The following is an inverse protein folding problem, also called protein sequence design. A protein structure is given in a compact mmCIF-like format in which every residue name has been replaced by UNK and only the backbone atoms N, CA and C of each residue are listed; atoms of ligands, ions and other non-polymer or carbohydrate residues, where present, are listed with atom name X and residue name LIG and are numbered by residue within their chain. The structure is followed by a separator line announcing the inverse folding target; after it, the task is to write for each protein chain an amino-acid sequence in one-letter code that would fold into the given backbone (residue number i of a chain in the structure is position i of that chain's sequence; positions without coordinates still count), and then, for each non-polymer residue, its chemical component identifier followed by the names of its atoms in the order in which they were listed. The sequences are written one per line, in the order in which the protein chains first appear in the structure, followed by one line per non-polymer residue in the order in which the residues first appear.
data_IF_723524996382
#
_entry.id   IF_723524996382
#
_cell.length_a   1.000
_cell.length_b   1.000
_cell.length_c   1.000
_cell.angle_alpha   90.00
_cell.angle_beta   90.00
_cell.angle_gamma   90.00
#
_symmetry.space_group_name_H-M   'P 1'
#
loop_
_entity.id
_entity.type
_entity.pdbx_description
1 polymer ?
#
# COMPACT_ATOMS: atom_id res chain seq x y z
N UNK A 1 -5.86 -12.05 -37.65
CA UNK A 1 -3.94 -11.42 -37.91
C UNK A 1 -3.32 -11.72 -36.81
N UNK A 2 -2.38 -12.59 -36.69
CA UNK A 2 -1.24 -12.61 -35.82
C UNK A 2 -0.60 -11.53 -35.36
N UNK A 3 -0.09 -10.85 -34.26
CA UNK A 3 0.91 -9.71 -33.81
C UNK A 3 1.68 -10.64 -33.54
N UNK A 4 2.86 -10.08 -33.59
CA UNK A 4 3.73 -10.57 -32.94
C UNK A 4 4.20 -10.97 -31.09
N UNK A 5 3.16 -10.40 -30.85
CA UNK A 5 3.05 -9.77 -29.08
C UNK A 5 1.70 -10.58 -29.06
N UNK A 6 0.79 -11.05 -29.43
CA UNK A 6 -0.53 -11.29 -29.04
C UNK A 6 -1.13 -12.69 -30.08
N UNK A 7 -1.99 -13.87 -29.77
CA UNK A 7 -2.57 -14.37 -30.73
C UNK A 7 -3.50 -14.79 -29.92
N UNK A 8 -4.93 -14.15 -31.18
CA UNK A 8 -6.58 -14.30 -31.03
C UNK A 8 -6.49 -16.13 -30.38
N UNK A 9 -7.41 -16.50 -29.30
CA UNK A 9 -7.30 -17.75 -29.13
C UNK A 9 -8.41 -18.20 -29.07
N UNK A 10 -9.81 -16.93 -28.94
CA UNK A 10 -10.62 -17.22 -29.14
C UNK A 10 -11.43 -16.00 -28.89
N UNK A 11 -12.69 -15.74 -29.64
CA UNK A 11 -13.57 -14.59 -30.43
C UNK A 11 -14.90 -14.97 -30.13
N UNK A 12 -16.49 -14.39 -29.47
CA UNK A 12 -17.31 -14.73 -29.56
C UNK A 12 -17.83 -13.11 -29.14
N UNK A 13 -18.88 -12.66 -30.04
CA UNK A 13 -19.56 -10.88 -29.88
C UNK A 13 -19.59 -10.92 -28.40
N UNK A 14 -18.68 -9.95 -27.98
CA UNK A 14 -18.88 -9.07 -26.68
C UNK A 14 -17.98 -9.90 -25.89
N UNK A 15 -17.02 -11.00 -26.48
CA UNK A 15 -15.55 -11.39 -25.53
C UNK A 15 -14.83 -11.98 -26.24
N UNK A 16 -13.36 -11.45 -25.78
CA UNK A 16 -12.51 -11.49 -26.87
C UNK A 16 -10.80 -12.18 -25.84
N UNK A 17 -10.59 -13.32 -26.53
CA UNK A 17 -9.49 -13.92 -25.75
C UNK A 17 -8.21 -14.11 -26.21
N UNK A 18 -7.08 -13.51 -25.94
CA UNK A 18 -5.88 -13.00 -26.24
C UNK A 18 -4.86 -13.95 -25.48
N UNK A 19 -3.84 -14.64 -26.42
CA UNK A 19 -2.91 -15.13 -25.77
C UNK A 19 -1.82 -14.52 -25.90
N UNK A 20 -1.30 -13.61 -24.99
CA UNK A 20 0.28 -13.08 -24.94
C UNK A 20 1.28 -13.83 -24.71
N UNK A 21 2.67 -12.99 -26.19
CA UNK A 21 3.65 -13.65 -25.92
C UNK A 21 4.68 -12.74 -25.73
N UNK A 22 5.49 -13.29 -24.52
CA UNK A 22 6.52 -12.34 -24.04
C UNK A 22 6.66 -11.04 -22.85
N UNK A 23 5.19 -10.67 -22.69
CA UNK A 23 4.71 -10.22 -21.26
C UNK A 23 4.63 -11.61 -20.01
N UNK A 24 5.46 -10.76 -19.51
CA UNK A 24 5.67 -12.26 -18.52
C UNK A 24 4.63 -11.00 -16.78
N UNK A 25 5.32 -10.05 -17.14
CA UNK A 25 4.40 -8.72 -16.13
C UNK A 25 4.03 -7.78 -16.71
N UNK A 26 3.21 -6.58 -15.99
CA UNK A 26 2.30 -5.70 -16.91
C UNK A 26 1.02 -5.97 -17.16
N UNK A 27 0.65 -7.10 -17.31
CA UNK A 27 -0.95 -7.06 -17.49
C UNK A 27 -1.78 -6.72 -16.54
N UNK A 28 -1.26 -6.25 -14.95
CA UNK A 28 -2.29 -5.32 -14.41
C UNK A 28 -2.72 -3.73 -15.05
N UNK A 29 -1.55 -3.19 -15.40
CA UNK A 29 -1.32 -2.01 -16.15
C UNK A 29 -2.14 -1.81 -17.23
N UNK A 30 -2.36 -3.84 -18.03
CA UNK A 30 -3.19 -3.71 -19.13
C UNK A 30 -5.15 -3.64 -18.95
N UNK A 31 -4.97 -4.35 -17.90
CA UNK A 31 -6.56 -4.62 -16.93
C UNK A 31 -6.43 -3.12 -16.59
N UNK A 32 -6.01 -2.39 -15.64
CA UNK A 32 -6.59 -0.80 -15.07
C UNK A 32 -6.94 -0.07 -16.67
N UNK A 33 -5.96 0.19 -17.82
CA UNK A 33 -5.61 0.91 -18.94
C UNK A 33 -6.81 0.89 -19.98
N UNK A 34 -7.40 -1.12 -20.18
CA UNK A 34 -8.34 -1.36 -20.59
C UNK A 34 -9.93 -0.92 -20.22
N UNK A 35 -9.65 -1.02 -18.74
CA UNK A 35 -10.82 -0.72 -17.90
C UNK A 35 -11.61 0.35 -18.43
N UNK A 36 -10.61 1.70 -18.86
CA UNK A 36 -10.75 2.89 -19.03
C UNK A 36 -11.41 3.24 -20.08
N UNK A 37 -11.50 2.24 -21.14
CA UNK A 37 -11.96 2.20 -22.52
C UNK A 37 -13.58 2.46 -22.96
N UNK A 38 -13.50 3.18 -23.52
CA UNK A 38 -15.51 3.18 -23.55
C UNK A 38 -15.91 1.72 -24.01
N UNK A 39 -16.86 1.64 -23.76
CA UNK A 39 -17.58 0.20 -23.85
C UNK A 39 -16.73 -1.51 -23.72
N UNK A 40 -15.90 -1.23 -22.89
CA UNK A 40 -15.16 -2.25 -21.99
C UNK A 40 -15.78 -2.73 -20.50
N UNK A 41 -16.47 -3.89 -20.91
CA UNK A 41 -17.06 -4.21 -19.22
C UNK A 41 -16.80 -4.82 -18.35
N UNK A 42 -15.40 -5.38 -19.08
CA UNK A 42 -14.25 -6.29 -17.64
C UNK A 42 -13.22 -6.58 -18.30
N UNK A 43 -12.01 -6.72 -17.72
CA UNK A 43 -11.23 -7.29 -18.34
C UNK A 43 -9.97 -8.46 -17.36
N UNK A 44 -10.03 -9.42 -17.70
CA UNK A 44 -9.41 -10.19 -17.27
C UNK A 44 -8.07 -10.92 -17.49
N UNK A 45 -6.96 -10.72 -16.98
CA UNK A 45 -5.82 -11.17 -17.16
C UNK A 45 -5.41 -13.01 -16.01
N UNK A 46 -4.59 -13.17 -16.73
CA UNK A 46 -4.02 -14.20 -16.33
C UNK A 46 -2.54 -14.79 -16.69
N UNK A 47 -1.76 -14.46 -15.15
CA UNK A 47 -0.58 -14.59 -15.78
C UNK A 47 0.05 -15.66 -16.05
N UNK A 48 -0.38 -17.11 -15.31
CA UNK A 48 -0.06 -18.16 -15.29
C UNK A 48 -0.42 -19.06 -17.02
N UNK A 49 -1.40 -18.10 -17.64
CA UNK A 49 -1.46 -18.87 -18.54
C UNK A 49 -1.11 -17.92 -20.22
N UNK A 50 -0.84 -17.12 -19.80
CA UNK A 50 -0.11 -15.45 -20.19
C UNK A 50 -1.77 -15.16 -21.33
N UNK A 51 -2.50 -15.01 -20.18
CA UNK A 51 -4.01 -14.91 -21.30
C UNK A 51 -5.11 -13.70 -20.77
N UNK A 52 -5.33 -13.17 -21.74
CA UNK A 52 -5.99 -11.65 -21.70
C UNK A 52 -7.26 -12.01 -22.22
N UNK A 53 -8.36 -12.09 -21.43
CA UNK A 53 -9.87 -11.70 -21.83
C UNK A 53 -10.78 -10.44 -21.51
N UNK A 54 -10.88 -9.99 -22.31
CA UNK A 54 -11.52 -8.84 -22.50
C UNK A 54 -13.29 -8.70 -22.96
N UNK A 55 -13.84 -8.27 -22.12
CA UNK A 55 -15.56 -8.37 -22.04
C UNK A 55 -15.88 -7.49 -22.47
N UNK A 56 -16.49 -6.74 -23.79
CA UNK A 56 -16.91 -5.35 -24.22
C UNK A 56 -18.07 -5.32 -25.01
N UNK A 57 -18.57 -4.29 -25.15
CA UNK A 57 -20.03 -4.13 -25.79
C UNK A 57 -19.95 -4.51 -27.29
N UNK A 58 -20.62 -5.31 -27.97
CA UNK A 58 -20.50 -5.54 -29.42
C UNK A 58 -20.83 -4.42 -30.12
N UNK A 59 -21.94 -3.54 -30.05
CA UNK A 59 -22.63 -2.12 -30.77
C UNK A 59 -21.01 -1.13 -30.40
N UNK A 60 -20.36 -1.09 -29.80
CA UNK A 60 -19.45 -0.13 -29.50
C UNK A 60 -18.16 -0.39 -30.40
N UNK A 61 -17.70 -1.78 -30.13
CA UNK A 61 -16.13 -1.77 -30.97
C UNK A 61 -16.18 -3.20 -31.54
N UNK A 62 -15.68 -2.77 -32.72
CA UNK A 62 -15.86 -3.74 -34.31
C UNK A 62 -14.10 -4.52 -33.79
N UNK A 63 -14.13 -6.15 -34.17
CA UNK A 63 -13.33 -6.88 -33.45
C UNK A 63 -11.63 -6.48 -33.69
N UNK A 64 -11.65 -5.81 -35.45
CA UNK A 64 -10.48 -5.08 -36.22
C UNK A 64 -9.59 -4.37 -35.26
N UNK A 65 -10.34 -2.93 -34.82
CA UNK A 65 -10.35 -1.78 -34.49
C UNK A 65 -9.65 -2.05 -32.67
N UNK A 66 -10.67 -3.10 -31.82
CA UNK A 66 -10.18 -3.16 -30.81
C UNK A 66 -9.04 -3.91 -30.75
N UNK A 67 -8.75 -5.42 -31.83
CA UNK A 67 -7.50 -5.43 -31.43
C UNK A 67 -6.12 -4.66 -31.65
N UNK A 68 -6.45 -3.98 -32.60
CA UNK A 68 -5.54 -2.94 -33.37
C UNK A 68 -4.67 -2.29 -32.22
N UNK A 69 -6.01 -1.45 -31.07
CA UNK A 69 -5.82 -0.68 -30.23
C UNK A 69 -4.94 -1.24 -29.33
N UNK A 70 -5.28 -2.02 -28.70
CA UNK A 70 -5.11 -3.24 -27.51
C UNK A 70 -3.43 -3.71 -27.77
N UNK A 71 -2.83 -4.22 -29.19
CA UNK A 71 -1.52 -4.12 -29.65
C UNK A 71 -0.73 -3.10 -29.69
N UNK A 72 -1.43 -1.45 -29.88
CA UNK A 72 -0.77 -0.76 -29.69
C UNK A 72 -0.34 -0.42 -27.90
N UNK A 73 -0.73 -0.40 -27.22
CA UNK A 73 -0.89 -0.23 -25.94
C UNK A 73 0.38 -1.00 -25.72
N UNK A 74 0.03 -3.03 -25.97
CA UNK A 74 1.30 -3.87 -25.44
C UNK A 74 2.64 -3.09 -25.76
N UNK A 75 2.70 -2.32 -27.27
CA UNK A 75 3.96 -2.16 -27.10
C UNK A 75 4.61 -1.00 -26.81
N UNK A 76 3.88 0.16 -26.17
CA UNK A 76 4.19 0.94 -25.40
C UNK A 76 4.69 0.79 -24.48
N UNK A 77 3.54 -0.23 -23.31
CA UNK A 77 4.24 -0.63 -22.07
C UNK A 77 5.55 -1.46 -21.55
N UNK A 78 5.43 -2.31 -23.14
CA UNK A 78 7.24 -2.60 -23.00
C UNK A 78 8.36 -2.18 -22.98
N UNK A 79 8.31 -0.43 -22.70
CA UNK A 79 9.21 -0.02 -22.99
C UNK A 79 9.61 1.07 -21.32
N UNK A 80 8.82 0.69 -20.42
CA UNK A 80 8.57 1.23 -18.80
C UNK A 80 9.93 0.71 -18.13
N UNK A 81 10.78 1.46 -17.82
CA UNK A 81 12.28 1.05 -17.04
C UNK A 81 12.23 0.60 -15.62
N UNK A 82 11.03 0.43 -15.07
CA UNK A 82 10.92 -0.23 -13.93
C UNK A 82 11.28 -1.80 -13.37
N UNK A 83 12.00 -2.27 -14.98
CA UNK A 83 11.88 -3.38 -14.79
C UNK A 83 13.57 -4.07 -13.79
N UNK A 84 14.12 -3.43 -14.29
CA UNK A 84 15.39 -3.12 -13.65
C UNK A 84 15.81 -3.44 -12.04
N UNK A 85 14.88 -3.30 -11.19
CA UNK A 85 14.64 -3.05 -9.94
C UNK A 85 13.90 -4.40 -9.66
N UNK A 86 13.33 -4.50 -10.60
CA UNK A 86 12.35 -6.17 -9.77
C UNK A 86 12.60 -7.23 -10.06
N UNK A 87 13.58 -7.87 -10.77
CA UNK A 87 14.38 -8.90 -11.09
C UNK A 87 15.15 -9.05 -9.50
N UNK A 88 16.07 -8.21 -9.16
CA UNK A 88 16.83 -7.64 -7.90
C UNK A 88 15.89 -7.55 -7.26
N UNK A 89 15.24 -7.16 -6.53
CA UNK A 89 14.57 -7.29 -5.10
C UNK A 89 13.91 -8.69 -4.77
N UNK A 90 13.63 -9.73 -5.75
CA UNK A 90 12.97 -11.09 -5.55
C UNK A 90 14.02 -11.91 -4.56
N UNK A 91 15.79 -11.51 -5.78
CA UNK A 91 16.78 -12.52 -5.46
C UNK A 91 17.34 -12.12 -4.44
N UNK A 92 17.21 -11.08 -3.54
CA UNK A 92 17.88 -11.34 -2.29
C UNK A 92 17.49 -11.58 -0.86
N UNK A 93 16.25 -11.94 -1.00
CA UNK A 93 15.41 -12.76 0.30
C UNK A 93 15.93 -14.10 0.66
N UNK A 94 16.50 -14.74 -0.02
CA UNK A 94 16.97 -15.93 -0.06
C UNK A 94 18.43 -16.00 0.66
N UNK A 95 19.75 -14.64 -0.11
CA UNK A 95 20.11 -14.41 0.54
C UNK A 95 20.62 -13.65 1.63
N UNK A 96 19.64 -12.80 2.32
CA UNK A 96 19.76 -12.39 3.30
C UNK A 96 19.07 -13.48 4.32
N UNK A 97 18.40 -14.57 4.68
CA UNK A 97 17.99 -15.13 5.16
C UNK A 97 19.10 -16.05 5.43
N UNK A 98 19.85 -16.50 4.29
CA UNK A 98 21.13 -17.05 4.12
C UNK A 98 22.31 -16.43 4.90
N UNK A 99 22.26 -15.09 5.12
CA UNK A 99 23.03 -14.10 5.99
C UNK A 99 22.75 -14.39 7.49
N UNK A 100 21.47 -14.24 7.45
CA UNK A 100 21.23 -14.26 9.12
C UNK A 100 21.99 -15.53 9.76
N UNK A 101 21.54 -17.01 9.20
CA UNK A 101 22.04 -18.30 9.22
C UNK A 101 23.26 -18.24 9.27
N UNK A 102 23.70 -17.66 9.05
CA UNK A 102 25.55 -17.73 8.49
C UNK A 102 25.93 -16.40 9.78
N UNK A 103 25.40 -15.62 9.95
CA UNK A 103 25.83 -14.55 11.03
C UNK A 103 25.52 -15.73 12.55
N UNK A 104 24.62 -16.46 12.29
CA UNK A 104 24.05 -16.78 14.21
C UNK A 104 25.21 -17.78 13.94
N UNK A 105 25.20 -18.95 12.77
CA UNK A 105 26.22 -19.64 12.63
C UNK A 105 27.91 -19.48 12.85
N UNK A 106 28.37 -17.93 12.91
CA UNK A 106 29.60 -17.12 12.54
C UNK A 106 30.63 -17.51 14.09
N UNK A 107 30.01 -18.07 15.06
CA UNK A 107 31.29 -18.21 16.03
C UNK A 107 30.86 -19.87 16.26
N UNK A 108 29.96 -21.25 15.79
CA UNK A 108 30.21 -22.22 16.08
C UNK A 108 30.77 -22.95 15.00
N UNK A 109 30.67 -22.11 13.57
CA UNK A 109 31.76 -22.28 12.17
C UNK A 109 33.05 -21.85 12.24
N UNK A 110 33.35 -20.61 13.35
CA UNK A 110 34.28 -20.00 13.30
C UNK A 110 34.63 -19.37 11.80
N UNK A 111 33.39 -18.67 11.47
CA UNK A 111 33.34 -17.97 10.40
C UNK A 111 34.20 -16.51 10.21
N UNK A 112 35.31 -15.96 9.68
CA UNK A 112 35.99 -14.64 9.48
C UNK A 112 35.01 -14.09 9.79
N UNK A 113 34.62 -12.94 10.96
CA UNK A 113 33.53 -11.58 10.87
C UNK A 113 34.15 -10.94 9.93
N UNK A 114 34.74 -10.56 8.82
CA UNK A 114 35.46 -10.11 7.99
C UNK A 114 35.02 -10.29 6.34
N UNK A 115 34.92 -11.49 6.20
CA UNK A 115 33.57 -12.38 5.17
C UNK A 115 32.44 -12.12 5.61
N UNK A 116 31.84 -12.22 6.56
CA UNK A 116 30.19 -12.12 6.82
C UNK A 116 30.25 -10.53 6.80
N UNK A 117 30.97 -9.81 7.19
CA UNK A 117 30.77 -8.05 7.24
C UNK A 117 30.52 -7.57 5.73
N UNK A 118 31.53 -8.42 4.74
CA UNK A 118 31.60 -8.27 3.22
C UNK A 118 30.23 -9.03 2.66
N UNK A 119 29.94 -9.73 2.97
CA UNK A 119 28.75 -10.43 3.04
C UNK A 119 27.75 -9.71 2.50
N UNK A 120 27.78 -8.89 4.32
CA UNK A 120 26.06 -8.30 4.69
C UNK A 120 26.48 -6.93 3.79
N UNK A 121 27.22 -6.44 3.43
CA UNK A 121 27.84 -4.85 2.75
C UNK A 121 26.85 -4.97 1.79
N UNK A 122 27.42 -6.45 0.91
CA UNK A 122 27.05 -6.36 -0.56
C UNK A 122 25.46 -6.90 -0.68
N UNK A 123 25.10 -7.60 0.36
CA UNK A 123 23.73 -7.98 0.35
C UNK A 123 22.64 -6.15 0.67
N UNK A 124 23.30 -5.90 1.62
CA UNK A 124 22.91 -4.23 1.90
C UNK A 124 22.85 -3.58 1.11
N UNK A 125 23.74 -3.41 -0.12
CA UNK A 125 24.16 -2.52 -1.40
C UNK A 125 22.76 -1.73 -2.14
N UNK A 126 21.80 -2.42 -2.29
CA UNK A 126 20.66 -1.73 -2.96
C UNK A 126 19.74 -0.67 -1.57
N UNK A 127 20.18 -1.07 -0.43
CA UNK A 127 19.48 0.08 0.28
C UNK A 127 20.60 1.21 0.79
N UNK A 128 21.67 0.78 0.84
CA UNK A 128 22.95 2.36 0.94
C UNK A 128 22.55 3.05 -0.97
N UNK A 129 22.67 2.39 -1.54
CA UNK A 129 22.60 3.14 -2.83
C UNK A 129 21.21 4.17 -3.02
N UNK A 130 20.37 3.37 -2.42
CA UNK A 130 18.58 4.35 -2.13
C UNK A 130 19.14 5.37 -1.58
N UNK A 131 19.57 5.12 -0.12
CA UNK A 131 19.59 5.90 0.53
C UNK A 131 20.43 7.46 -0.04
N UNK A 132 21.75 7.07 -0.34
CA UNK A 132 22.70 7.86 -0.98
C UNK A 132 21.57 8.79 -1.87
N UNK A 133 21.36 7.85 -3.16
CA UNK A 133 20.45 8.95 -4.31
C UNK A 133 19.43 9.46 -3.46
N UNK A 134 18.71 9.27 -2.27
CA UNK A 134 17.92 9.99 -1.65
C UNK A 134 18.51 11.13 -1.00
N UNK A 135 19.88 11.27 -0.72
CA UNK A 135 20.25 12.86 -0.48
C UNK A 135 21.10 13.52 -1.02
N UNK A 136 20.88 12.87 -2.17
CA UNK A 136 22.01 13.34 -3.99
C UNK A 136 20.09 14.22 -4.53
N UNK A 137 19.37 13.95 -4.68
CA UNK A 137 17.97 14.22 -5.59
C UNK A 137 17.29 14.98 -4.56
N UNK A 138 17.01 14.69 -3.33
CA UNK A 138 15.45 14.78 -2.51
C UNK A 138 16.45 15.81 -1.28
N UNK A 139 16.74 17.01 -1.43
CA UNK A 139 16.89 17.93 0.13
C UNK A 139 16.88 17.28 1.50
N UNK A 140 15.94 16.00 1.56
CA UNK A 140 15.46 15.41 2.96
C UNK A 140 16.04 14.14 3.14
N UNK A 141 16.74 14.21 4.47
CA UNK A 141 17.31 12.82 4.66
C UNK A 141 15.98 11.82 4.96
N UNK A 142 15.70 10.94 4.50
CA UNK A 142 15.05 9.47 4.16
C UNK A 142 15.38 8.95 5.36
N UNK A 143 14.58 7.63 5.47
CA UNK A 143 14.44 6.54 6.80
C UNK A 143 15.40 5.78 6.44
N UNK A 144 15.72 5.49 5.06
CA UNK A 144 16.90 4.31 4.46
C UNK A 144 17.97 4.93 5.24
N UNK A 145 18.50 6.32 5.08
CA UNK A 145 19.69 6.49 5.50
C UNK A 145 20.16 5.82 6.98
N UNK A 146 19.15 6.23 7.81
CA UNK A 146 18.90 5.70 9.26
C UNK A 146 19.24 4.15 9.16
N UNK A 147 18.51 3.45 8.61
CA UNK A 147 18.63 2.05 8.56
C UNK A 147 20.13 1.52 7.99
N UNK A 148 20.79 1.98 7.01
CA UNK A 148 22.04 2.29 6.24
C UNK A 148 23.01 2.30 7.74
N UNK A 149 22.93 3.67 8.35
CA UNK A 149 23.94 4.31 9.26
C UNK A 149 23.88 3.06 10.07
N UNK A 150 23.23 2.59 10.70
CA UNK A 150 22.44 2.05 11.63
C UNK A 150 22.79 0.00 11.93
N UNK A 151 22.74 -0.11 10.06
CA UNK A 151 23.21 -1.02 9.75
C UNK A 151 25.22 -1.59 9.66
N UNK A 152 25.45 -0.26 8.81
CA UNK A 152 26.90 -0.03 9.27
C UNK A 152 27.53 -0.23 10.06
N UNK A 153 27.26 0.55 11.13
CA UNK A 153 27.70 0.89 12.51
C UNK A 153 27.87 -0.34 13.17
N UNK A 154 26.82 -1.54 13.10
CA UNK A 154 26.87 -2.73 13.97
C UNK A 154 27.65 -3.55 13.13
N UNK A 155 27.43 -3.52 11.85
CA UNK A 155 28.54 -4.60 10.95
C UNK A 155 29.81 -4.14 11.50
N UNK A 156 30.24 -2.71 11.64
CA UNK A 156 32.05 -2.28 11.58
C UNK A 156 32.03 -2.51 13.06
N UNK A 157 31.08 -3.02 13.84
CA UNK A 157 31.55 -3.30 15.45
C UNK A 157 31.76 -5.10 15.37
N UNK A 158 31.01 -5.54 14.54
CA UNK A 158 30.82 -7.07 14.42
C UNK A 158 30.03 -7.69 15.12
N UNK A 159 28.92 -6.81 15.43
CA UNK A 159 27.44 -7.37 15.47
C UNK A 159 26.34 -7.55 14.64
N UNK A 160 26.93 -9.15 14.17
CA UNK A 160 26.37 -9.03 12.51
C UNK A 160 25.00 -9.81 12.73
N UNK A 161 24.16 -10.33 13.55
CA UNK A 161 22.93 -11.08 13.56
C UNK A 161 22.20 -10.19 13.62
N UNK A 162 22.36 -8.90 14.15
CA UNK A 162 21.40 -7.72 14.21
C UNK A 162 21.10 -6.89 13.00
N UNK A 163 22.11 -6.73 12.36
CA UNK A 163 21.85 -6.17 10.64
C UNK A 163 21.87 -6.99 9.94
N UNK A 164 21.90 -8.53 9.94
CA UNK A 164 21.33 -9.74 9.17
C UNK A 164 20.11 -9.56 9.73
N UNK A 165 19.30 -9.55 10.54
CA UNK A 165 17.92 -8.99 10.84
C UNK A 165 17.11 -8.68 10.46
N UNK A 166 18.31 -7.16 10.63
CA UNK A 166 17.71 -6.03 10.03
C UNK A 166 17.17 -6.39 8.04
N UNK A 167 17.59 -7.00 7.95
CA UNK A 167 17.75 -6.78 6.22
C UNK A 167 16.80 -8.18 5.56
N UNK A 168 16.81 -9.27 6.75
CA UNK A 168 15.75 -10.06 6.05
C UNK A 168 13.76 -9.30 6.28
N UNK A 169 14.17 -8.62 7.27
CA UNK A 169 12.52 -7.91 7.78
C UNK A 169 12.55 -6.59 6.68
N UNK A 170 13.54 -6.02 5.86
CA UNK A 170 13.98 -5.01 4.83
C UNK A 170 13.09 -5.36 3.31
N UNK A 171 13.65 -6.42 3.40
CA UNK A 171 13.61 -7.31 2.36
C UNK A 171 12.31 -7.67 2.09
N UNK A 172 11.46 -8.42 2.83
CA UNK A 172 9.82 -8.97 3.32
C UNK A 172 9.01 -7.32 3.32
N UNK A 173 9.52 -6.44 3.80
CA UNK A 173 8.75 -4.75 3.88
C UNK A 173 9.03 -4.61 1.95
N UNK A 174 10.12 -4.61 1.20
CA UNK A 174 10.18 -4.68 -0.20
C UNK A 174 9.27 -5.04 -0.99
N UNK A 175 9.16 -6.58 -0.68
CA UNK A 175 7.82 -7.09 -1.07
C UNK A 175 6.33 -6.57 -1.11
N UNK A 176 6.39 -6.48 -0.17
CA UNK A 176 5.04 -5.36 0.34
C UNK A 176 4.53 -4.27 -0.99
N UNK A 177 6.07 -3.37 -0.87
CA UNK A 177 6.10 -2.36 -1.18
C UNK A 177 6.31 -2.36 -2.70
N UNK A 178 6.80 -3.59 -3.62
CA UNK A 178 6.58 -3.75 -4.58
C UNK A 178 4.73 -4.57 -4.69
N UNK A 179 4.44 -5.02 -4.05
CA UNK A 179 2.65 -4.84 -4.48
C UNK A 179 1.90 -4.09 -4.69
N UNK A 180 2.29 -2.76 -3.34
CA UNK A 180 1.83 -1.30 -3.46
C UNK A 180 1.96 -0.99 -4.83
N UNK A 181 3.18 -0.98 -4.90
CA UNK A 181 3.28 -0.37 -6.47
C UNK A 181 2.82 -0.52 -7.79
N UNK A 182 2.60 -1.86 -7.67
CA UNK A 182 0.93 -2.30 -8.61
C UNK A 182 0.10 -2.08 -8.42
N UNK A 183 -0.46 -1.80 -7.07
CA UNK A 183 -1.89 -0.74 -6.89
C UNK A 183 -1.94 0.71 -6.80
N UNK A 184 -2.69 1.27 -7.45
CA UNK A 184 -2.62 3.01 -7.89
C UNK A 184 -2.14 3.82 -6.72
N UNK A 185 -1.36 3.62 -6.04
CA UNK A 185 -0.49 4.32 -4.43
C UNK A 185 -1.36 5.56 -4.55
N UNK A 186 -1.48 6.60 -5.49
CA UNK A 186 -2.35 7.64 -5.68
C UNK A 186 -3.92 7.99 -4.53
N UNK A 187 -4.56 6.65 -5.24
CA UNK A 187 -5.75 6.76 -4.69
C UNK A 187 -5.60 5.85 -3.25
N UNK A 188 -4.80 5.43 -2.77
CA UNK A 188 -4.77 4.50 -1.23
C UNK A 188 -4.37 5.50 -0.34
N UNK A 189 -3.96 7.22 -0.40
CA UNK A 189 -3.53 7.97 0.29
C UNK A 189 -4.43 8.08 1.31
N UNK A 190 -4.72 8.24 2.93
CA UNK A 190 -5.23 9.19 3.67
C UNK A 190 -4.92 9.97 4.66
N UNK A 191 -5.24 10.93 4.92
CA UNK A 191 -4.85 11.94 5.72
C UNK A 191 -3.83 11.84 6.90
N UNK A 192 -4.80 10.71 7.61
CA UNK A 192 -3.86 9.75 8.66
C UNK A 192 -2.69 9.23 8.73
N UNK A 193 -2.44 8.68 7.05
CA UNK A 193 -1.42 8.35 6.65
C UNK A 193 -0.32 9.53 6.31
N UNK A 194 -0.90 10.18 5.73
CA UNK A 194 0.05 11.08 5.36
C UNK A 194 0.62 12.27 6.46
N UNK A 195 -0.14 12.60 7.36
CA UNK A 195 0.38 13.55 8.94
C UNK A 195 1.21 11.91 9.78
N UNK A 196 1.13 10.81 9.59
CA UNK A 196 1.97 10.02 10.36
C UNK A 196 3.12 9.93 9.62
N UNK A 197 3.28 9.91 8.34
CA UNK A 197 4.77 9.79 7.28
C UNK A 197 5.43 11.45 6.96
N UNK A 198 4.59 12.51 7.16
CA UNK A 198 5.21 13.40 7.50
C UNK A 198 5.80 13.98 8.79
N UNK A 199 5.16 13.63 9.86
CA UNK A 199 5.76 13.62 11.10
C UNK A 199 6.93 12.33 11.32
N UNK A 200 7.17 11.53 10.74
CA UNK A 200 8.18 11.01 11.25
C UNK A 200 9.25 11.19 10.26
N UNK A 201 9.52 11.68 9.27
CA UNK A 201 9.86 12.59 8.34
C UNK A 201 10.71 13.97 8.84
N UNK A 202 9.84 14.08 9.52
CA UNK A 202 10.49 15.62 10.77
C UNK A 202 11.34 14.79 11.65
N UNK A 203 11.20 14.14 12.30
CA UNK A 203 11.93 13.57 13.53
C UNK A 203 13.31 13.19 12.91
N UNK A 204 13.31 12.82 11.82
CA UNK A 204 15.05 12.12 11.16
C UNK A 204 16.44 13.38 11.42
N UNK A 205 15.79 14.32 10.91
CA UNK A 205 17.28 15.21 11.52
C UNK A 205 17.50 15.83 12.69
N UNK A 206 16.28 15.72 13.61
CA UNK A 206 16.60 15.70 15.31
C UNK A 206 16.90 14.45 16.08
N UNK A 207 16.64 13.28 15.06
CA UNK A 207 17.47 11.95 15.28
C UNK A 207 18.13 12.12 15.28
N UNK A 208 19.32 11.99 13.87
CA UNK A 208 20.51 12.05 13.87
C UNK A 208 21.81 12.84 14.68
N UNK A 209 20.96 14.32 14.75
CA UNK A 209 21.78 15.34 15.71
C UNK A 209 21.94 14.60 16.78
N UNK A 210 20.66 13.97 17.45
CA UNK A 210 20.80 13.46 18.94
C UNK A 210 21.85 12.69 19.31
N UNK A 211 21.35 11.56 17.99
CA UNK A 211 22.69 10.38 18.00
C UNK A 211 24.08 10.94 18.23
N UNK A 212 24.33 11.79 17.14
CA UNK A 212 25.45 12.42 17.24
C UNK A 212 25.96 12.58 18.35
N UNK A 213 25.07 13.76 18.99
CA UNK A 213 25.21 14.68 20.05
C UNK A 213 25.76 13.44 21.31
N UNK A 214 24.90 12.80 21.74
CA UNK A 214 25.21 11.65 22.56
C UNK A 214 26.41 10.94 22.31
N UNK A 215 26.98 10.55 21.39
CA UNK A 215 28.03 10.31 21.08
C UNK A 215 29.16 10.86 21.42
N UNK A 216 29.42 12.14 20.87
CA UNK A 216 30.42 13.56 20.85
C UNK A 216 30.25 13.66 22.48
N UNK A 217 29.39 13.27 23.65
CA UNK A 217 29.06 13.96 24.65
C UNK A 217 29.68 12.00 25.14
N UNK A 218 29.34 11.53 25.62
CA UNK A 218 30.12 10.17 25.95
C UNK A 218 31.18 9.23 25.83
N UNK A 219 32.00 9.89 24.26
CA UNK A 219 33.08 9.24 23.54
C UNK A 219 32.43 7.77 22.94
N UNK A 220 31.42 7.18 23.40
CA UNK A 220 30.99 6.38 23.28
C UNK A 220 29.95 5.93 21.86
N UNK A 221 30.22 5.35 20.95
CA UNK A 221 29.72 5.03 19.58
C UNK A 221 27.88 3.82 20.28
N UNK A 222 28.72 3.18 21.22
CA UNK A 222 27.17 2.22 21.66
C UNK A 222 25.98 3.39 21.85
N UNK A 223 26.40 4.83 22.98
CA UNK A 223 25.03 5.28 23.25
C UNK A 223 24.85 6.10 22.14
N UNK A 224 25.33 6.75 21.16
CA UNK A 224 24.98 7.46 19.93
C UNK A 224 23.73 6.38 19.34
N UNK A 225 23.77 5.25 19.19
CA UNK A 225 23.34 3.70 18.43
C UNK A 225 21.91 4.08 17.98
N UNK A 226 21.04 4.24 19.68
CA UNK A 226 19.75 3.89 19.74
C UNK A 226 19.28 4.76 19.39
N UNK A 227 19.42 6.29 18.77
CA UNK A 227 18.23 7.08 18.31
C UNK A 227 18.16 6.74 16.67
N UNK A 228 19.01 5.82 16.31
CA UNK A 228 19.11 5.77 14.79
C UNK A 228 18.25 4.23 14.61
N UNK A 229 18.03 3.41 15.84
CA UNK A 229 16.62 2.32 15.59
C UNK A 229 15.56 3.36 15.23
N UNK A 230 15.17 4.05 15.04
CA UNK A 230 13.23 4.92 14.75
C UNK A 230 13.11 4.46 13.73
N UNK A 231 12.65 3.29 13.69
CA UNK A 231 11.61 2.66 12.07
C UNK A 231 10.60 2.42 12.45
N UNK A 232 9.98 3.39 12.53
CA UNK A 232 8.67 3.24 12.33
C UNK A 232 7.34 3.93 11.09
N UNK A 233 8.70 4.55 10.70
CA UNK A 233 7.62 4.85 8.87
C UNK A 233 7.86 4.07 8.02
N UNK A 234 8.86 3.50 8.11
CA UNK A 234 9.04 2.18 6.79
C UNK A 234 8.18 1.26 6.87
N UNK A 235 7.86 0.88 8.21
CA UNK A 235 6.88 -0.31 8.23
C UNK A 235 5.02 0.43 7.60
N UNK A 236 5.10 1.63 8.32
CA UNK A 236 3.55 2.34 7.86
C UNK A 236 3.38 2.89 6.73
N UNK A 237 4.58 2.96 5.96
CA UNK A 237 4.71 3.57 4.66
C UNK A 237 3.91 2.08 3.77
N UNK A 238 3.94 0.95 4.23
CA UNK A 238 3.43 -0.26 3.80
C UNK A 238 2.27 -0.86 3.87
N UNK A 239 2.02 -0.97 5.96
CA UNK A 239 0.89 -1.26 6.43
C UNK A 239 -0.30 -0.54 6.04
N UNK A 240 -0.12 0.83 5.57
CA UNK A 240 -1.26 1.68 5.72
C UNK A 240 -2.11 1.32 4.00
N UNK A 241 -1.39 1.72 3.51
CA UNK A 241 -1.99 1.71 2.11
C UNK A 241 -2.60 0.90 1.70
N UNK A 242 -1.80 -0.70 2.32
CA UNK A 242 -2.42 -1.73 1.90
C UNK A 242 -3.76 -2.22 2.63
N UNK A 243 -4.16 -1.81 3.73
CA UNK A 243 -4.78 -1.92 4.82
C UNK A 243 -6.03 -0.73 4.07
N UNK A 244 -5.76 -0.16 3.72
CA UNK A 244 -6.51 1.40 2.98
C UNK A 244 -7.25 0.67 1.56
N UNK A 245 -6.26 -0.20 0.84
CA UNK A 245 -6.54 -0.85 -0.14
C UNK A 245 -7.47 -2.38 -0.14
N UNK A 246 -7.36 -2.96 1.17
CA UNK A 246 -8.65 -3.74 1.64
C UNK A 246 -9.87 -3.11 2.02
N UNK A 247 -10.08 -1.71 2.23
CA UNK A 247 -10.85 -1.41 3.01
C UNK A 247 -11.91 -0.38 1.53
N UNK A 248 -11.30 -0.05 0.77
CA UNK A 248 -11.50 0.40 -0.60
C UNK A 248 -12.61 -0.54 -1.63
N UNK A 249 -11.24 -2.21 -1.37
CA UNK A 249 -12.51 -3.19 -2.07
C UNK A 249 -13.53 -3.39 -1.44
N UNK A 250 -13.52 -3.73 0.26
CA UNK A 250 -14.68 -3.63 0.97
C UNK A 250 -15.85 -3.33 0.51
N UNK A 251 -15.84 -1.46 0.42
CA UNK A 251 -17.03 -0.29 0.49
C UNK A 251 -17.14 -0.38 -1.05
N UNK A 252 -16.06 -0.48 -2.38
CA UNK A 252 -16.33 -0.01 -3.17
C UNK A 252 -15.96 1.49 -3.37
N UNK A 253 -15.44 1.90 -2.21
CA UNK A 253 -15.06 3.63 -2.51
C UNK A 253 -14.03 4.03 -3.38
N UNK A 254 -14.14 4.79 -4.74
CA UNK A 254 -12.84 5.25 -5.39
C UNK A 254 -11.47 5.55 -4.87
N UNK A 255 -11.47 6.13 -3.52
CA UNK A 255 -9.69 6.64 -3.19
C UNK A 255 -10.12 6.81 -1.50
N UNK A 256 -9.12 6.38 -0.82
CA UNK A 256 -8.61 6.45 0.70
C UNK A 256 -9.23 7.88 1.43
N UNK A 257 -9.29 9.36 0.99
CA UNK A 257 -9.50 10.19 1.35
C UNK A 257 -11.03 9.86 1.27
N UNK A 258 -11.54 9.51 0.33
CA UNK A 258 -13.26 8.96 0.56
C UNK A 258 -13.73 8.64 1.35
N UNK A 259 -12.97 7.46 2.05
CA UNK A 259 -13.03 6.63 3.08
C UNK A 259 -12.87 6.94 4.09
N UNK A 260 -11.77 7.66 4.45
CA UNK A 260 -11.33 8.66 5.49
C UNK A 260 -12.33 9.89 6.36
N UNK A 261 -12.47 10.56 4.80
CA UNK A 261 -13.85 11.43 5.33
C UNK A 261 -15.19 11.18 5.42
N UNK A 262 -15.45 9.73 4.91
CA UNK A 262 -17.05 9.34 5.22
C UNK A 262 -16.68 8.32 6.48
N UNK A 263 -15.57 7.48 7.12
CA UNK A 263 -15.38 7.03 8.04
C UNK A 263 -15.65 8.15 9.39
N UNK A 264 -14.90 9.54 9.08
CA UNK A 264 -15.11 10.16 9.67
C UNK A 264 -16.24 11.29 10.01
N UNK A 265 -17.51 10.61 9.29
CA UNK A 265 -18.47 11.32 9.07
C UNK A 265 -19.09 11.93 10.64
N UNK A 266 -19.12 13.01 11.23
CA UNK A 266 -20.25 13.11 12.15
C UNK A 266 -21.17 13.81 12.32
N UNK A 267 -21.96 14.36 10.90
CA UNK A 267 -23.20 14.67 11.18
C UNK A 267 -23.52 14.79 9.29
N UNK A 268 -24.50 14.56 8.91
CA UNK A 268 -25.23 13.84 7.62
C UNK A 268 -26.48 15.03 7.42
N UNK A 269 -26.79 15.94 6.30
CA UNK A 269 -28.30 16.44 6.10
C UNK A 269 -29.09 15.42 4.99
N UNK A 270 -29.93 15.47 5.19
CA UNK A 270 -30.52 14.30 4.82
C UNK A 270 -32.16 14.99 3.59
N UNK A 271 -32.07 14.82 3.13
CA UNK A 271 -33.32 15.14 1.99
C UNK A 271 -34.93 14.05 3.20
N UNK A 272 -35.93 14.93 3.52
CA UNK A 272 -36.79 15.28 3.67
C UNK A 272 -37.61 13.88 3.52
N UNK A 273 -37.60 13.08 2.07
CA UNK A 273 -37.87 11.92 1.18
C UNK A 273 -37.37 10.43 1.98
N UNK A 274 -36.22 11.13 2.13
CA UNK A 274 -35.20 10.13 2.93
C UNK A 274 -34.99 9.62 4.36
N UNK A 275 -35.82 10.34 5.07
CA UNK A 275 -35.59 11.31 6.42
C UNK A 275 -36.57 9.77 7.31
N UNK A 276 -36.57 8.58 7.01
CA UNK A 276 -37.20 7.51 8.00
C UNK A 276 -36.85 7.52 9.36
N UNK A 277 -37.69 7.33 10.10
CA UNK A 277 -36.91 6.97 12.04
C UNK A 277 -36.33 5.70 11.94
N UNK A 278 -35.79 4.95 10.58
CA UNK A 278 -35.27 3.78 11.14
C UNK A 278 -33.60 4.18 10.76
N UNK A 279 -33.57 5.05 9.55
CA UNK A 279 -32.45 5.73 9.14
C UNK A 279 -32.01 6.35 10.15
N UNK A 280 -32.29 7.72 10.73
CA UNK A 280 -32.31 8.55 11.74
C UNK A 280 -31.72 7.34 12.59
N UNK A 281 -32.20 6.50 13.24
CA UNK A 281 -31.63 5.99 14.04
C UNK A 281 -30.93 5.29 13.79
N UNK A 282 -30.33 4.32 12.73
CA UNK A 282 -29.23 3.51 12.52
C UNK A 282 -28.29 4.80 12.47
N UNK A 283 -27.80 5.86 11.68
CA UNK A 283 -27.02 6.81 11.79
C UNK A 283 -27.03 7.48 12.96
N UNK A 284 -27.28 7.69 14.12
CA UNK A 284 -27.14 8.27 14.95
C UNK A 284 -26.65 7.11 15.56
N UNK A 285 -27.18 5.60 16.10
CA UNK A 285 -26.06 4.78 16.52
C UNK A 285 -24.84 4.77 16.10
N UNK A 286 -24.71 5.46 14.93
CA UNK A 286 -23.16 5.27 14.43
C UNK A 286 -22.26 6.43 14.63
N UNK A 287 -22.90 7.22 15.51
CA UNK A 287 -22.64 8.60 16.35
C UNK A 287 -22.82 9.52 15.26
N UNK A 288 -23.59 9.47 13.91
CA UNK A 288 -23.74 10.48 13.16
C UNK A 288 -24.62 11.24 12.54
N UNK A 289 -24.88 12.15 13.45
CA UNK A 289 -26.26 13.49 13.59
C UNK A 289 -26.65 13.48 12.20
N UNK A 290 -28.08 13.65 12.09
CA UNK A 290 -28.70 14.01 10.92
C UNK A 290 -29.65 15.39 10.92
N UNK A 291 -29.61 16.25 10.35
CA UNK A 291 -30.51 17.35 10.13
C UNK A 291 -31.28 17.03 8.82
N UNK A 292 -32.36 17.07 8.69
CA UNK A 292 -33.38 16.73 8.01
C UNK A 292 -33.61 18.51 7.01
N UNK A 293 -33.30 18.49 5.87
CA UNK A 293 -33.58 20.06 4.99
C UNK A 293 -33.62 19.10 3.23
N UNK A 294 -34.15 20.41 2.61
CA UNK A 294 -34.62 20.03 1.24
C UNK A 294 -33.23 20.31 0.47
N UNK A 295 -32.18 21.06 1.21
CA UNK A 295 -31.33 21.59 0.60
C UNK A 295 -30.24 21.74 1.78
N UNK A 296 -28.62 21.25 1.36
CA UNK A 296 -27.35 21.37 2.46
C UNK A 296 -27.53 23.07 3.28
N UNK A 297 -27.62 23.05 4.23
CA UNK A 297 -27.40 24.60 4.87
C UNK A 297 -25.82 24.49 5.33
N UNK A 298 -25.71 23.92 5.35
CA UNK A 298 -23.97 24.23 5.47
C UNK A 298 -22.54 23.33 4.49
N UNK A 299 -21.69 23.56 4.16
CA UNK A 299 -20.76 22.76 4.02
C UNK A 299 -20.89 21.74 4.89
N UNK A 300 -20.97 20.56 4.02
CA UNK A 300 -21.28 18.99 4.78
C UNK A 300 -21.53 18.10 3.74
N UNK A 301 -22.00 16.58 4.70
CA UNK A 301 -22.26 15.54 3.61
C UNK A 301 -24.23 15.54 3.65
N UNK A 302 -23.93 15.68 2.47
CA UNK A 302 -25.71 15.56 2.20
C UNK A 302 -26.37 14.03 1.29
N UNK A 303 -27.68 13.46 1.80
CA UNK A 303 -28.37 12.90 1.47
C UNK A 303 -29.45 12.89 0.54
N UNK A 304 -29.04 12.56 -0.43
CA UNK A 304 -30.60 12.58 -1.19
C UNK A 304 -30.92 11.43 -2.34
N UNK A 305 -32.21 11.31 -2.70
CA UNK A 305 -32.93 10.52 -3.92
C UNK A 305 -31.79 10.99 -5.56
N UNK A 306 -31.36 10.06 -5.99
CA UNK A 306 -31.19 10.95 -7.33
C UNK A 306 -31.90 9.01 -8.23
N UNK A 307 -33.05 8.78 -8.73
CA UNK A 307 -33.82 7.96 -9.45
C UNK A 307 -33.95 6.92 -8.31
N UNK A 308 -32.86 5.38 -8.52
CA UNK A 308 -33.45 4.37 -7.41
C UNK A 308 -32.13 4.59 -6.67
N UNK A 309 -31.06 4.91 -6.72
CA UNK A 309 -29.81 5.28 -5.93
C UNK A 309 -30.41 6.46 -4.74
N UNK A 310 -29.26 6.10 -3.92
CA UNK A 310 -29.36 7.37 -2.93
C UNK A 310 -27.32 8.24 -3.50
N UNK A 311 -27.50 9.49 -3.34
CA UNK A 311 -26.45 10.02 -3.89
C UNK A 311 -25.80 10.82 -2.58
N UNK A 312 -25.14 10.38 -2.41
CA UNK A 312 -24.29 10.58 -0.92
C UNK A 312 -22.86 11.94 -1.19
N UNK A 313 -23.13 13.24 -1.40
CA UNK A 313 -21.88 14.33 -1.43
C UNK A 313 -21.15 14.86 -0.54
N UNK A 314 -20.03 14.34 -0.15
CA UNK A 314 -19.04 14.71 0.67
C UNK A 314 -18.80 16.19 0.85
N UNK A 315 -18.48 16.47 2.13
CA UNK A 315 -17.85 17.86 2.59
C UNK A 315 -16.99 18.46 1.53
N UNK A 316 -16.29 17.36 0.86
CA UNK A 316 -14.77 17.49 -0.15
C UNK A 316 -15.74 17.93 -0.91
N UNK A 317 -16.55 17.38 -1.80
CA UNK A 317 -17.27 17.60 -2.89
C UNK A 317 -17.60 16.55 -3.46
N UNK A 318 -17.00 14.99 -3.09
CA UNK A 318 -16.65 13.74 -3.87
C UNK A 318 -18.35 13.79 -3.45
N UNK A 319 -18.36 12.35 -4.64
CA UNK A 319 -20.13 12.25 -5.07
C UNK A 319 -19.74 10.69 -4.72
N UNK A 320 -20.55 10.24 -4.50
CA UNK A 320 -21.08 8.47 -4.05
C UNK A 320 -22.32 7.82 -4.30
N UNK A 321 -22.50 7.35 -5.26
CA UNK A 321 -23.66 7.03 -5.50
C UNK A 321 -24.19 5.34 -4.88
N UNK A 322 -24.93 5.39 -4.10
CA UNK A 322 -25.16 3.70 -3.25
C UNK A 322 -26.45 3.25 -3.27
N UNK A 323 -26.56 2.27 -2.96
CA UNK A 323 -27.96 1.22 -2.99
C UNK A 323 -28.13 1.60 -1.46
N UNK A 324 -29.41 1.85 -1.29
CA UNK A 324 -30.21 2.02 0.38
C UNK A 324 -29.53 1.20 1.49
N UNK A 325 -29.42 0.03 0.40
CA UNK A 325 -29.34 -1.40 1.63
C UNK A 325 -27.72 -1.13 1.65
N UNK A 326 -26.95 -0.31 1.40
CA UNK A 326 -25.32 -0.34 1.46
C UNK A 326 -24.89 0.77 2.39
N UNK A 327 -25.50 1.78 2.16
CA UNK A 327 -24.89 2.95 2.87
C UNK A 327 -24.03 2.63 4.28
N UNK A 328 -25.19 1.78 5.36
CA UNK A 328 -24.96 1.53 6.50
C UNK A 328 -23.91 0.39 6.60
N UNK A 329 -23.49 -0.67 5.70
CA UNK A 329 -22.32 -1.10 5.81
C UNK A 329 -21.23 -0.42 5.13
N UNK A 330 -21.30 0.43 3.94
CA UNK A 330 -20.27 1.03 3.49
C UNK A 330 -19.82 2.31 4.45
N UNK A 331 -20.44 2.45 5.54
CA UNK A 331 -20.26 3.45 6.96
C UNK A 331 -19.39 2.72 7.97
N UNK A 332 -20.05 1.80 8.24
CA UNK A 332 -19.41 0.70 9.21
C UNK A 332 -18.23 0.40 8.46
N UNK A 333 -17.69 -0.15 7.55
CA UNK A 333 -16.90 -0.72 6.99
C UNK A 333 -15.70 0.36 6.85
N UNK A 334 -15.85 1.61 6.22
CA UNK A 334 -15.24 2.98 6.51
C UNK A 334 -14.80 3.20 7.40
N UNK A 335 -15.79 2.86 8.53
CA UNK A 335 -15.11 3.47 10.26
C UNK A 335 -14.09 2.44 10.56
N UNK A 336 -14.99 0.99 10.41
CA UNK A 336 -14.09 -0.09 10.78
C UNK A 336 -12.24 -0.02 10.75
N UNK A 337 -12.07 0.13 9.22
CA UNK A 337 -11.24 0.67 8.15
C UNK A 337 -10.28 1.49 8.74
N UNK A 338 -10.83 2.41 8.93
CA UNK A 338 -10.07 3.74 9.63
C UNK A 338 -9.60 3.59 11.10
N UNK A 339 -10.21 2.80 12.08
CA UNK A 339 -9.70 2.37 13.06
C UNK A 339 -8.86 1.00 13.30
N UNK A 340 -8.79 0.35 12.38
CA UNK A 340 -7.58 -1.12 12.05
C UNK A 340 -6.31 0.34 11.59
N UNK A 341 -6.47 1.39 10.85
CA UNK A 341 -5.22 2.15 10.30
C UNK A 341 -4.94 2.61 11.97
N UNK A 342 -5.40 3.37 12.81
CA UNK A 342 -4.63 4.10 14.00
C UNK A 342 -4.26 3.12 14.98
N UNK A 343 -5.11 1.73 14.85
CA UNK A 343 -4.62 0.65 15.81
C UNK A 343 -2.84 0.01 15.35
N UNK A 344 -3.17 -0.24 13.93
CA UNK A 344 -2.15 -0.10 13.04
C UNK A 344 -0.55 0.57 13.77
N UNK A 345 -0.89 1.73 13.64
CA UNK A 345 -0.06 3.39 14.11
C UNK A 345 0.62 3.05 14.92
N UNK A 346 -0.89 2.86 16.20
CA UNK A 346 -0.02 2.19 17.43
C UNK A 346 0.78 1.31 17.72
N UNK A 347 0.62 0.28 17.02
CA UNK A 347 1.33 -1.34 17.48
C UNK A 347 2.45 -1.50 16.72
N UNK A 348 2.66 -0.17 15.60
CA UNK A 348 3.69 -0.03 14.80
C UNK A 348 4.67 1.19 15.98
N UNK A 349 4.13 2.52 16.06
CA UNK A 349 4.83 3.54 16.40
C UNK A 349 5.22 3.26 18.45
N UNK A 350 4.45 2.86 18.94
CA UNK A 350 4.71 2.62 20.49
C UNK A 350 5.91 1.61 20.88
N UNK A 351 6.27 0.23 20.43
CA UNK A 351 7.49 -0.06 20.14
C UNK A 351 8.32 0.17 20.14
N UNK A 352 8.67 0.87 18.64
CA UNK A 352 9.81 1.35 18.19
C UNK A 352 10.41 2.37 18.75
N UNK A 353 9.27 3.17 19.57
CA UNK A 353 9.78 4.46 20.20
C UNK A 353 10.27 3.68 21.94
N UNK A 354 9.69 3.01 22.17
CA UNK A 354 9.90 2.45 23.49
C UNK A 354 11.27 1.54 23.54
N UNK A 355 11.48 1.30 22.07
CA UNK A 355 13.09 0.69 21.80
C UNK A 355 13.59 1.42 21.56
N UNK A 356 13.98 2.49 21.05
CA UNK A 356 14.76 3.67 21.12
C UNK A 356 14.80 4.51 22.66
N UNK A 357 13.89 4.44 23.41
CA UNK A 357 13.99 4.92 24.96
C UNK A 357 14.73 3.41 25.62
N UNK A 358 14.52 2.60 25.46
CA UNK A 358 14.89 1.24 26.07
C UNK A 358 16.62 1.29 25.86
N UNK A 359 16.89 1.50 24.36
CA UNK A 359 18.41 1.85 24.22
C UNK A 359 19.19 3.10 25.22
N UNK A 360 18.31 4.05 25.14
CA UNK A 360 18.97 5.14 25.71
C UNK A 360 19.04 5.15 26.84
N UNK A 361 18.32 4.27 27.65
CA UNK A 361 18.14 4.28 29.10
C UNK A 361 18.93 3.12 30.17
N UNK A 362 18.74 2.20 29.04
CA UNK A 362 18.80 0.78 29.75
C UNK A 362 20.30 0.17 28.88
N UNK A 363 20.61 0.23 27.85
CA UNK A 363 21.26 -0.86 27.33
C UNK A 363 20.51 -1.50 25.97
N UNK A 364 19.52 -1.92 25.64
CA UNK A 364 18.99 -2.55 24.95
C UNK A 364 19.69 -3.67 24.07
N UNK A 365 19.43 -4.85 23.80
CA UNK A 365 20.45 -5.41 22.84
C UNK A 365 19.87 -4.88 21.49
N UNK A 366 20.81 -5.34 20.35
CA UNK A 366 20.42 -4.95 18.92
C UNK A 366 19.79 -5.99 18.43
N UNK A 367 20.41 -7.54 18.66
CA UNK A 367 18.84 -7.85 18.08
C UNK A 367 17.74 -8.12 19.22
N UNK A 368 17.41 -7.93 19.86
CA UNK A 368 15.87 -7.40 20.61
C UNK A 368 15.81 -6.21 20.07
N UNK A 369 15.83 -5.27 19.84
CA UNK A 369 15.39 -3.37 19.16
C UNK A 369 15.25 -4.49 17.91
N UNK A 370 15.96 -4.76 17.34
CA UNK A 370 15.44 -5.24 15.94
C UNK A 370 14.41 -6.35 15.75
N UNK A 371 14.31 -6.96 17.04
CA UNK A 371 13.16 -8.39 16.82
C UNK A 371 11.70 -7.80 16.88
N UNK A 372 11.95 -6.26 17.79
CA UNK A 372 10.56 -5.86 18.47
C UNK A 372 9.81 -4.97 17.44
N UNK A 373 10.85 -4.38 17.08
CA UNK A 373 10.34 -3.98 15.62
C UNK A 373 9.85 -4.27 14.21
N UNK A 374 10.60 -5.66 14.17
CA UNK A 374 9.89 -6.42 13.11
C UNK A 374 8.81 -7.14 13.91
N UNK A 375 8.92 -7.30 14.23
CA UNK A 375 7.29 -8.02 15.27
C UNK A 375 6.20 -7.33 15.33
N UNK A 376 6.53 -6.38 15.71
CA UNK A 376 5.13 -5.04 15.77
C UNK A 376 4.72 -4.90 14.38
N UNK A 377 5.68 -4.95 13.24
CA UNK A 377 5.39 -4.89 11.99
C UNK A 377 4.77 -5.93 11.57
N UNK A 378 5.17 -7.06 11.89
CA UNK A 378 4.05 -8.24 11.28
C UNK A 378 2.94 -8.47 11.94
N UNK A 379 2.53 -7.70 13.43
CA UNK A 379 1.69 -7.93 14.37
C UNK A 379 0.52 -6.90 13.63
N UNK A 380 1.29 -5.42 13.40
CA UNK A 380 0.42 -5.03 12.55
C UNK A 380 -0.55 -5.19 10.76
N UNK A 381 0.75 -5.91 10.07
CA UNK A 381 0.26 -6.65 9.27
C UNK A 381 -0.86 -7.15 9.38
N UNK A 382 -0.80 -8.73 9.92
CA UNK A 382 -1.80 -9.69 11.16
C UNK A 382 -2.66 -8.73 10.95
N UNK A 383 -2.83 -7.84 11.98
CA UNK A 383 -3.82 -7.15 12.61
C UNK A 383 -4.64 -6.29 11.22
N UNK A 384 -4.05 -5.86 10.14
CA UNK A 384 -5.08 -5.96 9.25
C UNK A 384 -4.99 -6.66 8.58
N UNK A 385 -4.95 -7.96 8.42
CA UNK A 385 -5.36 -8.99 7.81
C UNK A 385 -4.83 -9.26 6.10
N UNK A 386 -3.52 -9.01 6.49
CA UNK A 386 -2.05 -8.62 5.27
C UNK A 386 -1.16 -9.92 5.64
N UNK A 387 -1.15 -10.91 6.53
CA UNK A 387 -0.26 -11.60 6.32
C UNK A 387 0.11 -12.59 5.59
N UNK A 388 -0.73 -12.56 4.72
CA UNK A 388 -0.37 -13.61 3.20
C UNK A 388 -0.54 -12.59 2.33
N UNK A 389 0.73 -12.31 1.09
CA UNK A 389 -0.22 -12.03 0.10
C UNK A 389 -1.19 -13.27 -0.92
N UNK A 390 -2.30 -13.14 -0.13
CA UNK A 390 -3.23 -13.67 -1.02
C UNK A 390 -3.21 -13.61 -2.67
N UNK A 391 -2.86 -14.83 -3.31
CA UNK A 391 -3.39 -14.69 -4.70
C UNK A 391 -4.17 -13.89 -5.10
N UNK A 392 -4.21 -12.49 -6.21
CA UNK A 392 -4.68 -11.21 -6.59
C UNK A 392 -6.59 -12.22 -6.73
N UNK A 393 -6.91 -11.20 -5.55
CA UNK A 393 -8.38 -11.64 -5.43
C UNK A 393 -9.05 -12.09 -6.21
N UNK A 394 -9.73 -13.31 -6.54
CA UNK A 394 -10.85 -13.46 -7.48
C UNK A 394 -12.07 -12.41 -7.46
N UNK A 395 -11.81 -11.36 -8.10
CA UNK A 395 -12.62 -10.61 -8.35
C UNK A 395 -13.97 -10.67 -8.55
N UNK A 396 -14.88 -10.98 -7.91
CA UNK A 396 -16.15 -11.24 -7.96
C UNK A 396 -16.80 -9.95 -8.99
N UNK A 397 -17.25 -9.88 -9.92
CA UNK A 397 -17.51 -8.77 -10.44
C UNK A 397 -18.21 -7.92 -9.75
N UNK A 398 -18.24 -6.49 -9.57
CA UNK A 398 -18.90 -5.72 -8.81
C UNK A 398 -20.43 -5.67 -9.99
N UNK A 399 -21.55 -5.76 -9.79
CA UNK A 399 -22.20 -5.53 -10.48
C UNK A 399 -23.09 -3.95 -10.49
N UNK A 400 -22.09 -3.71 -11.28
CA UNK A 400 -22.49 -2.21 -11.68
C UNK A 400 -24.00 -1.90 -12.68
N UNK A 401 -24.55 -2.08 -11.71
CA UNK A 401 -25.88 -1.60 -12.58
C UNK A 401 -26.31 -0.41 -13.38
N UNK A 402 -26.06 -0.44 -14.98
CA UNK A 402 -26.04 0.81 -15.09
C UNK A 402 -27.78 1.14 -15.76
N UNK A 403 -28.10 2.31 -15.13
CA UNK A 403 -30.06 2.68 -15.48
C UNK A 403 -29.73 2.39 -16.83
N UNK A 404 -30.99 1.66 -17.16
CA UNK A 404 -31.31 1.96 -18.78
C UNK A 404 -32.12 3.31 -18.97
N UNK A 405 -31.12 4.37 -19.94
CA UNK A 405 -31.70 5.27 -20.92
C UNK A 405 -32.95 5.20 -21.15
N UNK A 406 -33.99 5.50 -20.55
CA UNK A 406 -35.38 5.51 -21.45
C UNK A 406 -34.87 6.92 -22.19
N UNK A 407 -34.69 6.22 -23.86
CA UNK A 407 -34.85 7.59 -24.59
C UNK A 407 -36.19 8.00 -24.56
N UNK A 408 -36.56 9.85 -24.08
CA UNK A 408 -37.43 10.10 -24.96
C UNK A 408 -38.44 9.92 -26.07
N UNK A 409 -39.38 10.02 -26.22
CA UNK A 409 -40.12 8.99 -27.19
C UNK A 409 -39.77 10.74 -28.80
#
# INVERSE_FOLDING_TARGET
MNHPRCELVHHIPGRLRLKLKGLNQGLFHLEAELLTWPGIVGVRTNAAAHALIVDYYPDHWQLETLLAEITQLLDQLAVTKDEEFLEVAADYFPLSVGMLGLSVLAVPLEIPVLLLGVGLTITALPFITEALRGLAQRERIQVELLDSLWMGLHTLRGELVAPALLMVGADTLGRYKYHLKALDERNLKTQAQATVVQTAEQLLPPTLLGSSLIWLATGSLAAGLPPLQLDFATPLRVVLPLAVHQGLVQTGLPDGATLETLAQLRHITVEPALARDSLVQALNQRGVGVTVAYAPLAPGAWLRTEGQDWKLTLASGQTIYLQPEQLLLTLDCAQATLNRLYQAIAIVTIPNLAVVAAGLFWGLHPIQAVSINTLATLLALAHCGLLLPESPPEIAPATVTVPALELPR
#
